data_IF_748899291043
#
_entry.id   IF_748899291043
#
_cell.length_a   1.000
_cell.length_b   1.000
_cell.length_c   1.000
_cell.angle_alpha   90.00
_cell.angle_beta   90.00
_cell.angle_gamma   90.00
#
_symmetry.space_group_name_H-M   'P 1'
#
loop_
_entity.id
_entity.type
_entity.pdbx_description
1 polymer ?
#
# COMPACT_ATOMS: atom_id res chain seq x y z
N UNK A 1 -30.22 14.56 -20.73
CA UNK A 1 -29.79 15.11 -20.01
C UNK A 1 -27.74 15.49 -19.66
N UNK A 2 -26.75 16.27 -19.63
CA UNK A 2 -25.34 16.98 -20.05
C UNK A 2 -24.48 15.83 -19.77
N UNK A 3 -24.32 15.11 -18.68
CA UNK A 3 -23.50 14.21 -17.92
C UNK A 3 -22.73 13.63 -18.91
N UNK A 4 -22.91 13.04 -20.52
CA UNK A 4 -22.38 12.24 -21.12
C UNK A 4 -20.69 12.88 -21.68
N UNK A 5 -20.58 13.96 -21.46
CA UNK A 5 -19.53 14.90 -21.95
C UNK A 5 -18.54 15.19 -20.20
N UNK A 6 -19.12 14.45 -19.36
CA UNK A 6 -18.20 15.33 -18.21
C UNK A 6 -16.84 14.35 -18.18
N UNK A 7 -15.98 15.00 -17.80
CA UNK A 7 -14.68 14.02 -17.43
C UNK A 7 -14.34 14.66 -16.65
N UNK A 8 -14.88 15.04 -15.74
CA UNK A 8 -14.34 15.62 -13.95
C UNK A 8 -15.96 15.69 -13.41
N UNK A 9 -15.95 14.96 -12.77
CA UNK A 9 -17.15 14.75 -11.52
C UNK A 9 -16.40 14.64 -9.93
N UNK A 10 -16.70 15.85 -9.56
CA UNK A 10 -16.74 16.25 -8.09
C UNK A 10 -17.74 16.66 -7.29
N UNK A 11 -18.04 15.75 -6.38
CA UNK A 11 -18.95 15.43 -4.89
C UNK A 11 -18.52 15.50 -3.80
N UNK A 12 -19.11 16.68 -3.41
CA UNK A 12 -18.66 16.67 -2.07
C UNK A 12 -19.57 18.26 -1.11
N UNK A 13 -19.42 17.82 0.17
CA UNK A 13 -19.98 18.96 1.47
C UNK A 13 -21.76 19.72 1.02
N UNK A 14 -22.63 18.62 0.35
CA UNK A 14 -23.72 18.90 0.21
C UNK A 14 -24.52 17.54 -0.22
N UNK A 15 -24.05 16.44 -0.53
CA UNK A 15 -24.21 15.17 -1.30
C UNK A 15 -24.94 14.27 0.43
N UNK A 16 -25.92 14.89 1.31
CA UNK A 16 -25.96 13.76 2.19
C UNK A 16 -27.24 13.29 1.77
N UNK A 17 -27.78 13.05 0.49
CA UNK A 17 -29.05 12.28 0.36
C UNK A 17 -28.36 11.46 -0.62
N UNK A 18 -27.25 11.40 -1.25
CA UNK A 18 -26.74 10.31 -1.65
C UNK A 18 -25.70 9.40 -1.42
N UNK A 19 -26.90 8.15 -1.54
CA UNK A 19 -26.31 6.61 -0.24
C UNK A 19 -25.37 6.04 -1.64
N UNK A 20 -26.05 6.19 -3.02
CA UNK A 20 -24.90 5.27 -4.15
C UNK A 20 -24.69 6.30 -5.27
N UNK A 21 -24.16 6.12 -5.99
CA UNK A 21 -23.27 6.54 -6.93
C UNK A 21 -23.14 5.43 -8.37
N UNK A 22 -24.09 5.64 -9.60
CA UNK A 22 -24.36 5.12 -11.10
C UNK A 22 -22.75 5.34 -11.56
N UNK A 23 -21.85 4.75 -11.66
CA UNK A 23 -20.87 5.31 -12.88
C UNK A 23 -21.00 5.37 -14.39
N UNK A 24 -21.88 4.66 -14.70
CA UNK A 24 -22.33 4.61 -16.15
C UNK A 24 -22.83 5.74 -16.54
N UNK A 25 -23.43 6.31 -16.06
CA UNK A 25 -23.80 8.22 -16.19
C UNK A 25 -22.94 8.89 -16.55
N UNK A 26 -21.73 8.36 -16.71
CA UNK A 26 -20.34 9.44 -16.90
C UNK A 26 -19.53 8.53 -17.63
N UNK A 27 -19.68 7.92 -19.19
CA UNK A 27 -19.08 6.86 -19.82
C UNK A 27 -17.00 7.83 -20.84
N UNK A 28 -17.52 9.09 -20.76
CA UNK A 28 -16.25 10.12 -20.74
C UNK A 28 -15.77 10.38 -19.32
N UNK A 29 -15.91 9.99 -18.14
CA UNK A 29 -15.66 10.59 -17.32
C UNK A 29 -13.76 9.90 -17.20
N UNK A 30 -12.61 11.02 -16.85
CA UNK A 30 -11.47 10.51 -16.55
C UNK A 30 -11.37 10.39 -15.29
N UNK A 31 -11.92 11.68 -14.51
CA UNK A 31 -11.78 11.98 -12.88
C UNK A 31 -13.08 11.81 -11.96
N UNK A 32 -12.67 11.14 -10.70
CA UNK A 32 -13.67 10.74 -10.33
C UNK A 32 -13.41 11.60 -8.66
N UNK A 33 -14.14 12.46 -7.87
CA UNK A 33 -13.40 12.87 -6.72
C UNK A 33 -15.04 12.98 -6.17
N UNK A 34 -14.98 12.12 -4.67
CA UNK A 34 -16.24 12.09 -3.88
C UNK A 34 -15.68 12.65 -2.28
N UNK A 35 -15.69 13.80 -1.98
CA UNK A 35 -15.42 14.00 -0.61
C UNK A 35 -16.64 14.11 0.16
N UNK A 36 -16.31 14.45 1.90
CA UNK A 36 -17.04 14.54 2.46
C UNK A 36 -18.46 14.40 2.56
N UNK A 37 -18.92 13.10 1.68
CA UNK A 37 -20.59 12.08 1.70
C UNK A 37 -20.60 11.25 2.54
N UNK A 38 -20.94 11.64 3.60
CA UNK A 38 -21.41 11.24 4.73
C UNK A 38 -22.41 10.27 5.18
N UNK A 39 -23.17 9.85 4.09
CA UNK A 39 -24.22 9.15 3.59
C UNK A 39 -23.89 7.89 2.12
N UNK A 40 -22.86 8.05 1.54
CA UNK A 40 -22.10 7.34 0.65
C UNK A 40 -21.92 5.85 0.81
N UNK A 41 -22.66 4.60 0.33
CA UNK A 41 -22.58 3.45 0.95
C UNK A 41 -22.19 2.68 0.27
N UNK A 42 -22.08 2.97 -1.84
CA UNK A 42 -21.85 2.12 -2.20
C UNK A 42 -22.00 2.55 -3.86
N UNK A 43 -20.89 2.29 -4.85
CA UNK A 43 -20.96 2.58 -5.98
C UNK A 43 -21.64 1.09 -6.84
N UNK A 44 -22.52 2.36 -8.08
CA UNK A 44 -23.51 1.13 -8.83
C UNK A 44 -23.04 0.82 -10.33
N UNK A 45 -23.16 -0.04 -10.82
CA UNK A 45 -22.35 -0.32 -12.25
C UNK A 45 -23.32 -1.18 -12.58
N UNK A 46 -24.25 -0.73 -13.85
CA UNK A 46 -25.38 -1.72 -14.36
C UNK A 46 -24.64 -2.74 -15.60
N UNK A 47 -24.53 -4.00 -14.86
CA UNK A 47 -24.07 -4.80 -15.42
C UNK A 47 -24.77 -5.53 -17.43
N UNK A 48 -25.97 -4.47 -17.39
CA UNK A 48 -26.30 -4.69 -18.96
C UNK A 48 -26.05 -3.88 -19.70
N UNK A 49 -25.67 -2.33 -19.31
CA UNK A 49 -24.35 -1.13 -20.15
C UNK A 49 -22.92 -2.35 -19.88
N UNK A 50 -22.53 -2.92 -20.71
CA UNK A 50 -20.88 -2.67 -20.65
C UNK A 50 -19.96 -1.57 -20.33
N UNK A 51 -20.77 -0.69 -19.32
CA UNK A 51 -20.32 0.72 -18.98
C UNK A 51 -18.66 0.63 -18.56
N UNK A 52 -18.23 -0.01 -19.02
CA UNK A 52 -16.40 -0.15 -19.05
C UNK A 52 -16.37 1.01 -18.60
N UNK A 53 -15.24 1.22 -17.39
CA UNK A 53 -14.86 3.22 -17.08
C UNK A 53 -13.91 3.10 -18.03
N UNK A 54 -13.40 3.26 -19.49
CA UNK A 54 -12.31 3.36 -20.34
C UNK A 54 -11.90 4.42 -20.62
N UNK A 55 -12.35 5.56 -19.60
CA UNK A 55 -12.24 6.89 -20.06
C UNK A 55 -11.59 7.22 -18.47
N UNK A 56 -11.58 6.09 -17.43
CA UNK A 56 -11.13 6.40 -15.73
C UNK A 56 -10.23 6.38 -15.82
N UNK A 57 -9.51 7.15 -15.52
CA UNK A 57 -7.80 7.21 -15.05
C UNK A 57 -7.89 7.57 -13.80
N UNK A 58 -8.04 7.98 -12.99
CA UNK A 58 -8.15 8.48 -11.27
C UNK A 58 -9.43 8.69 -10.61
N UNK A 59 -9.17 7.71 -9.75
CA UNK A 59 -10.25 7.30 -8.45
C UNK A 59 -9.81 7.59 -6.81
N UNK A 60 -10.34 8.94 -6.52
CA UNK A 60 -10.39 9.84 -5.31
C UNK A 60 -11.73 9.68 -4.23
N UNK A 61 -11.43 8.97 -3.09
CA UNK A 61 -12.47 9.08 -2.49
C UNK A 61 -11.88 9.47 -0.99
N UNK A 62 -12.51 10.36 -0.30
CA UNK A 62 -12.39 10.93 0.91
C UNK A 62 -13.46 11.12 1.64
N UNK A 63 -13.58 11.03 3.01
CA UNK A 63 -14.20 11.31 4.33
C UNK A 63 -15.67 10.90 3.80
N UNK A 64 -15.81 9.75 3.29
CA UNK A 64 -16.71 8.87 3.33
C UNK A 64 -17.06 7.67 3.91
N UNK A 65 -17.33 8.10 5.76
CA UNK A 65 -17.22 7.13 6.43
C UNK A 65 -18.39 5.90 6.66
N UNK A 66 -19.23 6.13 5.61
CA UNK A 66 -20.22 5.26 5.25
C UNK A 66 -19.88 4.21 4.39
N UNK A 67 -19.29 4.20 3.11
CA UNK A 67 -18.87 3.66 2.56
C UNK A 67 -18.19 2.07 2.64
N UNK A 68 -19.43 1.41 2.40
CA UNK A 68 -18.89 -0.25 2.69
C UNK A 68 -18.17 -0.89 1.50
N UNK A 69 -18.67 -0.80 0.69
CA UNK A 69 -17.71 -1.25 -0.75
C UNK A 69 -17.86 -0.84 -2.38
N UNK A 70 -17.10 -1.52 -3.06
CA UNK A 70 -17.20 -1.21 -4.53
C UNK A 70 -18.71 -2.02 -5.25
N UNK A 71 -18.57 -2.06 -6.23
CA UNK A 71 -19.60 -2.48 -7.15
C UNK A 71 -19.50 -4.33 -7.34
N UNK A 72 -20.30 -5.26 -6.87
CA UNK A 72 -20.58 -6.40 -6.99
C UNK A 72 -19.56 -7.09 -8.50
N UNK A 73 -18.19 -7.46 -8.95
CA UNK A 73 -17.67 -7.46 -9.90
C UNK A 73 -16.17 -6.68 -9.93
N UNK A 74 -16.13 -5.38 -9.02
CA UNK A 74 -15.12 -4.48 -9.10
C UNK A 74 -15.34 -3.69 -10.14
N UNK A 75 -14.41 -2.86 -10.21
CA UNK A 75 -14.05 -1.63 -11.40
C UNK A 75 -13.43 -2.23 -12.33
N UNK A 76 -14.19 -1.99 -13.68
CA UNK A 76 -13.74 -2.54 -15.11
C UNK A 76 -13.38 -1.43 -15.34
N UNK A 77 -11.88 -1.09 -15.15
CA UNK A 77 -11.60 0.43 -15.54
C UNK A 77 -9.87 -0.02 -15.66
N UNK A 78 -9.62 -0.18 -17.23
CA UNK A 78 -8.14 -0.63 -17.54
C UNK A 78 -7.18 0.58 -17.78
N UNK A 79 -8.25 1.82 -17.81
CA UNK A 79 -6.90 3.05 -17.56
C UNK A 79 -6.78 3.52 -16.68
N UNK A 80 -7.40 2.49 -14.94
CA UNK A 80 -7.18 3.32 -14.44
C UNK A 80 -5.34 3.46 -13.99
N UNK A 81 -5.36 4.71 -13.42
CA UNK A 81 -3.94 4.76 -13.59
C UNK A 81 -3.32 5.11 -12.07
N UNK A 82 -4.39 5.63 -11.33
CA UNK A 82 -4.42 5.86 -9.64
C UNK A 82 -5.97 5.23 -9.07
N UNK A 83 -5.97 4.90 -7.66
CA UNK A 83 -6.78 4.70 -6.49
C UNK A 83 -6.21 5.71 -5.33
N UNK A 84 -7.05 6.46 -4.88
CA UNK A 84 -6.83 7.12 -3.21
C UNK A 84 -8.10 6.88 -2.85
N UNK A 85 -7.77 6.53 -1.42
CA UNK A 85 -9.04 5.95 -0.39
C UNK A 85 -8.72 6.91 0.92
N UNK A 86 -9.35 7.74 1.37
CA UNK A 86 -9.03 8.30 2.87
C UNK A 86 -10.10 8.53 3.91
N UNK A 87 -10.17 8.12 5.18
CA UNK A 87 -11.10 8.50 6.07
C UNK A 87 -12.35 7.81 5.38
N UNK A 88 -11.93 6.77 4.82
CA UNK A 88 -13.45 5.64 4.85
C UNK A 88 -13.79 4.47 6.01
N UNK A 89 -14.53 5.46 6.79
CA UNK A 89 -14.32 4.24 7.85
C UNK A 89 -14.89 2.78 8.17
N UNK A 90 -15.73 2.79 6.83
CA UNK A 90 -17.01 1.39 7.29
C UNK A 90 -16.34 0.59 6.07
N UNK A 91 -15.43 1.19 5.01
CA UNK A 91 -14.62 0.28 4.12
C UNK A 91 -14.56 -1.09 3.79
N UNK A 92 -14.68 -2.24 3.93
CA UNK A 92 -14.06 -2.80 4.13
C UNK A 92 -13.17 -3.99 3.20
N UNK A 93 -13.30 -3.27 1.70
CA UNK A 93 -12.74 -3.88 0.70
C UNK A 93 -12.65 -3.49 -0.36
N UNK A 94 -11.39 -3.52 -1.33
CA UNK A 94 -11.01 -2.82 -2.48
C UNK A 94 -11.57 -3.51 -3.34
N UNK A 95 -11.80 -2.74 -4.66
CA UNK A 95 -12.40 -3.35 -5.92
C UNK A 95 -12.02 -4.90 -6.59
N UNK A 96 -13.08 -5.59 -6.72
CA UNK A 96 -12.75 -7.04 -7.05
C UNK A 96 -11.54 -6.78 -8.48
N UNK A 97 -11.02 -8.01 -8.96
CA UNK A 97 -10.13 -8.04 -10.01
C UNK A 97 -9.68 -6.84 -10.50
N UNK A 98 -8.37 -6.17 -9.25
CA UNK A 98 -7.45 -5.07 -9.25
C UNK A 98 -6.04 -5.74 -10.92
N UNK A 99 -6.15 -6.83 -10.42
CA UNK A 99 -5.21 -7.73 -11.64
C UNK A 99 -5.39 -6.93 -12.59
N UNK A 100 -6.85 -7.18 -13.39
CA UNK A 100 -8.04 -6.38 -14.59
C UNK A 100 -7.34 -4.81 -14.33
N UNK A 101 -6.67 -3.96 -13.53
CA UNK A 101 -6.23 -2.84 -13.88
C UNK A 101 -5.31 -2.34 -14.32
N UNK A 102 -4.54 -2.90 -15.00
CA UNK A 102 -3.25 -3.22 -15.92
C UNK A 102 -2.52 -1.76 -16.17
N UNK A 103 -3.25 -0.62 -16.10
CA UNK A 103 -2.39 0.67 -15.64
C UNK A 103 -2.37 1.06 -14.90
N UNK A 104 -3.03 0.15 -13.36
CA UNK A 104 -2.48 0.79 -12.01
C UNK A 104 -1.66 0.95 -11.88
N UNK A 105 -0.72 2.38 -11.74
CA UNK A 105 0.71 2.34 -10.99
C UNK A 105 0.56 2.66 -9.88
N UNK A 106 -0.57 3.35 -9.15
CA UNK A 106 -0.81 3.96 -7.59
C UNK A 106 -1.58 3.25 -6.84
N UNK A 107 -1.19 2.72 -5.78
CA UNK A 107 -2.48 2.76 -4.79
C UNK A 107 -2.63 2.99 -3.26
N UNK A 108 -3.05 4.23 -2.82
CA UNK A 108 -2.99 5.02 -1.58
C UNK A 108 -3.77 4.76 -0.50
N UNK A 109 -3.73 4.00 0.33
CA UNK A 109 -4.65 3.70 1.66
C UNK A 109 -4.27 4.47 2.77
N UNK A 110 -5.55 5.72 3.30
CA UNK A 110 -4.87 6.54 4.52
C UNK A 110 -6.49 6.47 5.37
N UNK A 111 -5.80 6.05 6.75
CA UNK A 111 -7.42 5.83 7.56
C UNK A 111 -8.89 5.22 6.87
N UNK A 112 -8.16 4.05 6.49
CA UNK A 112 -9.29 3.04 6.14
C UNK A 112 -9.25 1.64 6.96
N UNK A 113 -9.61 1.95 8.26
CA UNK A 113 -9.34 1.25 9.27
C UNK A 113 -10.11 -0.42 9.36
N UNK A 114 -11.02 -0.38 8.55
CA UNK A 114 -11.77 -1.56 8.15
C UNK A 114 -11.39 -2.37 6.62
N UNK A 115 -10.60 -1.76 6.13
CA UNK A 115 -9.70 -2.76 4.62
C UNK A 115 -8.97 -3.84 5.49
N UNK A 116 -9.60 -5.13 5.40
CA UNK A 116 -8.68 -5.94 5.61
C UNK A 116 -7.91 -7.04 5.12
N UNK A 117 -8.14 -6.32 3.52
CA UNK A 117 -7.37 -7.06 2.66
C UNK A 117 -7.41 -6.95 1.36
N UNK A 118 -6.09 -6.82 0.48
CA UNK A 118 -6.18 -6.88 -0.84
C UNK A 118 -7.09 -7.88 -1.56
N UNK A 119 -7.59 -7.43 -2.88
CA UNK A 119 -8.69 -8.45 -3.15
C UNK A 119 -7.78 -10.26 -4.10
N UNK A 120 -8.82 -10.67 -4.24
CA UNK A 120 -8.49 -11.79 -4.89
C UNK A 120 -7.76 -11.87 -6.01
N UNK A 121 -6.23 -12.45 -6.71
CA UNK A 121 -5.92 -11.99 -7.71
C UNK A 121 -4.43 -11.37 -7.04
N UNK A 122 -4.72 -10.46 -6.07
CA UNK A 122 -3.53 -9.21 -5.46
C UNK A 122 -3.60 -8.30 -6.32
N UNK A 123 -2.47 -7.43 -6.28
CA UNK A 123 -1.98 -6.18 -6.74
C UNK A 123 -1.89 -6.64 -8.10
N UNK A 124 -2.32 -5.64 -9.31
CA UNK A 124 -1.52 -5.85 -10.63
C UNK A 124 0.05 -5.58 -10.71
N UNK A 125 0.77 -6.26 -11.69
CA UNK A 125 1.61 -6.16 -11.46
C UNK A 125 2.84 -4.80 -12.12
N UNK A 126 1.19 -4.22 -12.64
CA UNK A 126 1.89 -2.61 -13.08
C UNK A 126 2.12 -1.65 -11.88
N UNK A 127 1.76 -2.23 -10.92
CA UNK A 127 1.71 -1.28 -9.63
C UNK A 127 3.08 -1.51 -9.32
N UNK A 128 3.54 0.04 -9.49
CA UNK A 128 4.96 0.75 -8.67
C UNK A 128 4.79 1.04 -7.36
N UNK A 129 3.88 1.28 -6.57
CA UNK A 129 3.80 2.17 -5.60
C UNK A 129 2.56 1.25 -4.55
N UNK A 130 2.72 0.84 -3.54
CA UNK A 130 2.08 0.80 -2.40
C UNK A 130 2.49 1.26 -1.22
N UNK A 131 1.07 2.22 -0.90
CA UNK A 131 1.32 2.49 0.41
C UNK A 131 -0.07 2.86 1.08
N UNK A 132 0.25 2.37 2.45
CA UNK A 132 -0.73 2.05 3.84
C UNK A 132 -0.50 2.59 4.55
N UNK A 133 -1.42 3.65 5.07
CA UNK A 133 -1.23 4.65 6.27
C UNK A 133 -2.60 4.56 7.39
N UNK A 134 -2.34 4.49 8.66
CA UNK A 134 -3.67 4.69 9.57
C UNK A 134 -4.45 3.42 9.19
N UNK A 135 -4.34 2.56 8.72
CA UNK A 135 -5.30 1.14 7.97
C UNK A 135 -5.18 -0.06 9.21
N UNK A 136 -5.38 0.63 9.83
CA UNK A 136 -5.32 -0.87 11.58
C UNK A 136 -5.59 -2.21 10.96
N UNK A 137 -6.55 -2.46 9.86
CA UNK A 137 -6.64 -4.19 9.96
C UNK A 137 -5.91 -4.34 8.25
N UNK A 138 -5.62 -3.35 7.26
CA UNK A 138 -4.49 -3.67 6.58
C UNK A 138 -3.05 -3.87 6.92
N UNK A 139 -3.59 -5.09 7.41
CA UNK A 139 -1.80 -6.10 7.51
C UNK A 139 -1.16 -6.37 6.21
N UNK A 140 0.12 -6.25 6.26
CA UNK A 140 0.93 -6.55 5.29
C UNK A 140 0.97 -8.25 4.62
N UNK A 141 0.12 -8.26 4.15
CA UNK A 141 -0.52 -9.98 3.39
C UNK A 141 0.29 -10.66 2.52
N UNK A 142 -0.05 -11.66 2.36
CA UNK A 142 0.78 -12.57 1.05
C UNK A 142 -0.26 -12.11 0.17
N UNK A 143 -1.09 -12.10 0.05
CA UNK A 143 -1.95 -10.91 -1.12
C UNK A 143 -1.57 -10.08 -1.35
N UNK A 144 -0.09 -9.10 -1.03
CA UNK A 144 0.15 -8.06 -1.85
C UNK A 144 1.14 -8.64 -2.88
N UNK A 145 1.37 -9.78 -2.91
CA UNK A 145 2.40 -10.37 -4.14
C UNK A 145 3.80 -9.64 -4.44
N UNK A 146 4.29 -8.88 -3.56
CA UNK A 146 4.95 -8.11 -4.13
C UNK A 146 6.31 -8.32 -4.74
N UNK A 147 6.79 -9.95 -4.97
CA UNK A 147 7.34 -10.83 -5.99
C UNK A 147 6.91 -10.80 -7.19
N UNK A 148 5.65 -10.82 -7.45
CA UNK A 148 4.77 -10.82 -8.97
C UNK A 148 4.88 -9.68 -9.57
N UNK A 149 4.72 -8.05 -8.03
CA UNK A 149 4.82 -6.93 -8.71
C UNK A 149 6.53 -6.86 -9.07
N UNK A 150 6.92 -7.27 -10.01
CA UNK A 150 7.91 -7.01 -10.62
C UNK A 150 8.54 -5.99 -11.27
N UNK A 151 7.34 -4.49 -10.76
CA UNK A 151 7.45 -3.37 -11.14
C UNK A 151 7.31 -2.52 -9.41
N UNK A 152 6.98 -3.29 -8.26
CA UNK A 152 7.06 -2.36 -7.44
C UNK A 152 8.17 -2.91 -6.65
N UNK A 153 8.51 -0.80 -6.68
CA UNK A 153 9.90 -0.35 -5.79
C UNK A 153 9.51 -0.18 -4.76
N UNK A 154 8.02 -0.02 -4.14
CA UNK A 154 8.12 0.51 -3.12
C UNK A 154 6.99 0.55 -1.94
N UNK A 155 7.09 -0.44 -0.99
CA UNK A 155 6.28 -0.65 0.19
C UNK A 155 6.18 0.37 1.28
N UNK A 156 5.39 1.19 1.37
CA UNK A 156 4.61 1.97 2.66
C UNK A 156 4.20 1.18 3.01
N UNK A 157 4.44 1.61 4.65
CA UNK A 157 3.54 0.82 5.94
C UNK A 157 3.07 1.61 6.83
N UNK A 158 2.25 2.20 7.44
CA UNK A 158 2.47 3.12 8.53
C UNK A 158 1.04 2.54 9.76
N UNK A 159 1.25 2.15 11.07
CA UNK A 159 0.48 1.86 12.45
C UNK A 159 0.87 2.16 14.05
N UNK A 160 0.74 3.16 14.31
CA UNK A 160 0.89 4.40 15.71
C UNK A 160 1.84 3.40 16.73
N UNK A 161 2.42 4.58 16.95
CA UNK A 161 3.43 4.20 18.28
C UNK A 161 2.62 3.85 19.81
N UNK A 162 0.95 3.96 19.53
CA UNK A 162 -0.04 3.91 20.81
C UNK A 162 -1.05 3.43 19.80
N UNK A 163 -1.73 3.47 18.54
CA UNK A 163 -2.62 3.24 17.83
C UNK A 163 -3.14 3.35 16.68
N UNK A 164 -2.18 3.32 15.23
CA UNK A 164 -2.32 3.26 13.71
C UNK A 164 -1.55 4.87 13.07
N UNK A 165 -0.35 4.20 12.35
CA UNK A 165 0.88 4.56 11.92
C UNK A 165 2.50 4.45 11.95
N UNK A 166 3.52 3.47 11.58
CA UNK A 166 3.96 2.56 11.59
C UNK A 166 5.73 3.07 12.27
N UNK A 167 5.66 3.16 13.33
CA UNK A 167 7.60 2.74 13.94
C UNK A 167 7.92 1.69 13.79
N UNK A 168 8.21 0.69 12.97
CA UNK A 168 8.40 -0.78 13.00
C UNK A 168 8.29 -1.25 11.19
N UNK A 169 9.32 -1.20 11.25
CA UNK A 169 10.32 -1.52 10.17
C UNK A 169 10.17 -2.92 9.56
N UNK A 170 9.55 -3.70 9.02
CA UNK A 170 9.28 -5.25 8.78
C UNK A 170 10.10 -4.79 7.32
N UNK A 171 10.97 -5.55 6.57
CA UNK A 171 11.01 -6.03 5.43
C UNK A 171 11.31 -7.48 5.96
N UNK A 172 11.09 -8.55 4.91
CA UNK A 172 11.56 -9.62 5.59
C UNK A 172 11.24 -10.45 3.76
N UNK A 173 12.12 -11.65 3.99
CA UNK A 173 11.65 -13.18 2.80
C UNK A 173 11.28 -12.56 1.69
N UNK A 174 11.94 -11.82 0.87
CA UNK A 174 12.04 -11.18 -0.34
C UNK A 174 13.05 -12.07 -0.90
N UNK A 175 12.75 -12.86 -1.94
CA UNK A 175 13.37 -14.26 -2.27
C UNK A 175 14.38 -14.10 -3.52
N UNK A 176 13.29 -13.17 -4.24
CA UNK A 176 14.27 -12.90 -5.80
C UNK A 176 15.16 -11.41 -5.08
N UNK A 177 15.04 -10.68 -4.03
CA UNK A 177 16.00 -10.17 -3.81
C UNK A 177 17.22 -10.41 -3.05
N UNK A 178 18.14 -10.28 -3.42
CA UNK A 178 19.29 -10.23 -3.57
C UNK A 178 20.11 -9.60 -2.47
N UNK A 179 19.81 -7.74 -2.42
CA UNK A 179 20.32 -6.80 -2.05
C UNK A 179 19.07 -6.38 -1.36
N UNK A 180 18.81 -5.88 -0.18
CA UNK A 180 18.08 -4.94 1.03
C UNK A 180 18.15 -3.50 0.08
N UNK A 181 16.78 -3.52 -0.77
CA UNK A 181 17.01 -2.20 -1.33
C UNK A 181 15.98 -1.07 -0.53
N UNK A 182 16.81 -0.93 0.71
CA UNK A 182 16.30 -0.13 1.94
C UNK A 182 14.66 0.74 1.13
N UNK A 183 14.83 1.36 -0.16
CA UNK A 183 13.93 2.12 -1.03
C UNK A 183 12.64 1.88 -0.65
N UNK A 184 12.38 0.29 -0.63
CA UNK A 184 11.00 -0.54 -0.88
C UNK A 184 10.66 0.09 0.65
N UNK A 185 11.17 0.50 1.66
CA UNK A 185 10.62 0.45 2.75
C UNK A 185 10.70 1.77 3.78
N UNK A 186 11.83 2.62 3.73
CA UNK A 186 12.71 3.41 4.24
C UNK A 186 12.26 4.29 4.77
N UNK A 187 10.61 4.64 4.27
CA UNK A 187 9.47 5.57 4.65
C UNK A 187 9.14 5.34 6.10
N UNK A 188 9.33 4.66 6.81
CA UNK A 188 9.13 4.14 8.54
C UNK A 188 10.09 4.91 8.81
N UNK A 189 9.87 6.12 9.51
CA UNK A 189 10.51 7.31 9.64
C UNK A 189 10.50 6.99 10.97
N UNK A 190 9.01 7.26 11.84
CA UNK A 190 8.81 6.74 13.07
C UNK A 190 9.66 5.19 13.43
N UNK A 191 10.18 4.57 12.62
CA UNK A 191 11.32 3.68 12.53
C UNK A 191 11.83 3.56 14.10
N UNK A 192 11.49 2.83 14.92
CA UNK A 192 12.40 2.86 15.83
C UNK A 192 12.91 1.60 15.86
N UNK A 193 12.40 0.50 15.13
CA UNK A 193 12.59 -1.09 14.63
C UNK A 193 12.75 -1.51 13.31
N UNK A 194 13.59 -1.58 12.54
CA UNK A 194 14.08 -1.84 11.81
C UNK A 194 14.40 -3.62 11.67
N UNK A 195 13.71 -4.25 11.05
CA UNK A 195 13.84 -5.89 11.08
C UNK A 195 13.80 -6.37 9.51
N UNK A 196 15.22 -6.90 9.55
CA UNK A 196 15.45 -7.30 8.76
C UNK A 196 15.83 -8.91 8.51
N UNK A 197 14.87 -9.74 7.99
CA UNK A 197 14.81 -11.61 9.04
C UNK A 197 14.66 -12.23 7.26
N UNK A 198 15.37 -13.51 7.41
CA UNK A 198 15.29 -14.35 6.61
C UNK A 198 15.48 -14.27 4.89
N UNK A 199 15.86 -13.25 4.84
CA UNK A 199 16.55 -13.19 3.08
C UNK A 199 17.20 -13.85 2.82
N UNK A 200 17.07 -15.07 1.87
CA UNK A 200 18.29 -15.71 1.84
C UNK A 200 19.31 -15.30 0.08
N UNK A 201 18.91 -14.63 -0.37
CA UNK A 201 19.76 -14.06 -1.32
C UNK A 201 20.40 -13.00 -0.78
N UNK A 202 20.06 -12.53 0.14
CA UNK A 202 20.49 -10.96 0.79
C UNK A 202 21.39 -11.25 1.31
N UNK A 203 22.52 -11.09 0.44
CA UNK A 203 24.48 -11.08 0.70
C UNK A 203 24.77 -9.40 1.02
N UNK A 204 24.04 -8.15 1.16
CA UNK A 204 24.02 -6.83 1.49
C UNK A 204 23.15 -6.41 2.26
N UNK A 205 23.43 -5.76 3.29
CA UNK A 205 22.56 -4.80 3.80
C UNK A 205 22.16 -3.39 2.55
N UNK A 206 22.05 -2.71 2.79
CA UNK A 206 21.53 -1.28 1.88
C UNK A 206 23.23 -0.80 1.64
N UNK A 207 23.74 -0.13 0.86
CA UNK A 207 24.88 0.35 0.78
C UNK A 207 24.78 1.53 1.67
N UNK A 208 23.71 2.48 1.81
CA UNK A 208 23.25 3.96 2.44
C UNK A 208 23.30 3.22 3.91
N UNK A 209 23.53 3.80 4.85
CA UNK A 209 23.27 3.96 5.80
C UNK A 209 21.74 3.76 6.56
N UNK A 210 21.11 2.96 7.25
CA UNK A 210 20.09 2.61 7.83
C UNK A 210 19.07 3.80 8.64
N UNK A 211 18.45 3.85 8.90
CA UNK A 211 17.75 5.01 9.51
C UNK A 211 18.28 5.44 10.88
N UNK A 212 18.42 6.72 10.74
CA UNK A 212 19.13 7.52 12.68
C UNK A 212 18.02 7.42 13.48
N UNK A 213 16.85 7.72 13.35
CA UNK A 213 15.53 6.85 14.45
C UNK A 213 15.65 5.80 14.72
N UNK A 214 16.16 4.74 13.93
CA UNK A 214 16.68 3.26 14.18
C UNK A 214 17.11 3.30 15.91
N UNK A 215 16.60 2.96 16.75
CA UNK A 215 16.78 2.55 18.12
C UNK A 215 17.40 1.35 18.11
N UNK A 216 16.63 0.11 17.26
CA UNK A 216 16.62 -1.40 17.32
C UNK A 216 16.74 -1.40 15.87
N UNK A 217 18.05 -2.11 15.48
CA UNK A 217 17.82 -3.12 14.44
C UNK A 217 18.27 -4.55 15.29
N UNK A 218 17.20 -5.24 14.20
CA UNK A 218 17.32 -7.21 14.23
C UNK A 218 17.23 -7.31 12.74
N UNK A 219 18.67 -8.33 12.62
CA UNK A 219 19.42 -9.04 11.73
C UNK A 219 19.18 -10.45 12.06
N UNK A 220 18.22 -11.14 11.59
CA UNK A 220 18.45 -12.73 12.18
C UNK A 220 18.02 -13.57 10.72
N UNK A 221 19.36 -14.39 10.51
CA UNK A 221 18.94 -15.98 9.73
C UNK A 221 19.05 -15.28 8.53
N UNK A 222 20.20 -14.72 8.34
CA UNK A 222 20.07 -13.93 6.40
C UNK A 222 21.86 -14.61 6.29
N UNK A 223 21.48 -15.47 5.96
CA UNK A 223 23.10 -16.55 5.89
C UNK A 223 24.07 -16.03 4.77
N UNK A 224 23.78 -15.15 3.96
CA UNK A 224 24.84 -14.52 3.09
C UNK A 224 25.46 -13.04 4.17
N UNK A 225 24.27 -12.36 4.84
CA UNK A 225 24.37 -11.46 5.07
C UNK A 225 24.94 -11.34 6.53
N UNK A 226 24.46 -11.85 7.59
CA UNK A 226 24.91 -12.13 9.07
C UNK A 226 26.19 -12.66 9.54
N UNK A 227 26.93 -13.17 8.25
CA UNK A 227 28.13 -13.54 8.39
C UNK A 227 29.41 -11.80 8.19
N UNK A 228 28.55 -10.85 7.27
CA UNK A 228 28.96 -9.83 6.81
C UNK A 228 28.51 -8.75 8.07
N UNK A 229 27.73 -9.13 8.86
CA UNK A 229 27.23 -7.80 9.95
C UNK A 229 28.22 -8.50 11.48
N UNK A 230 29.48 -9.04 10.97
CA UNK A 230 30.11 -9.65 12.59
C UNK A 230 31.09 -8.51 13.38
N UNK A 231 30.58 -8.20 14.48
CA UNK A 231 31.75 -6.75 14.76
C UNK A 231 33.16 -6.91 14.41
N UNK A 232 33.09 -5.67 14.15
CA UNK A 232 34.44 -5.22 13.62
C UNK A 232 35.35 -5.99 12.60
N UNK A 233 35.07 -7.36 12.25
CA UNK A 233 35.16 -8.25 11.30
C UNK A 233 34.74 -8.47 9.94
N UNK A 234 33.16 -8.21 9.81
CA UNK A 234 32.08 -8.41 9.01
C UNK A 234 31.94 -7.24 7.63
N UNK A 235 31.81 -7.13 6.75
CA UNK A 235 32.20 -6.40 5.64
C UNK A 235 30.81 -5.09 5.73
N UNK A 236 29.90 -5.63 6.39
CA UNK A 236 28.52 -4.59 6.69
C UNK A 236 28.68 -4.08 7.74
N UNK A 237 29.24 -4.34 9.03
CA UNK A 237 29.31 -3.91 10.22
C UNK A 237 29.28 -2.25 10.43
N UNK A 238 30.17 -1.98 9.51
CA UNK A 238 30.27 -0.72 9.63
C UNK A 238 28.79 0.35 9.25
N UNK A 239 28.20 -0.59 8.34
CA UNK A 239 26.82 -0.07 7.97
C UNK A 239 25.43 0.05 9.62
N UNK A 240 25.89 -0.64 10.27
CA UNK A 240 25.24 -0.79 11.43
C UNK A 240 25.36 -0.34 12.78
N UNK A 241 26.86 0.02 12.78
CA UNK A 241 27.47 -0.22 14.14
C UNK A 241 27.22 1.37 15.26
N UNK A 242 26.96 2.16 14.83
CA UNK A 242 25.81 3.66 15.17
C UNK A 242 24.30 3.20 16.08
N UNK A 243 24.17 2.06 15.46
CA UNK A 243 22.87 1.94 16.12
C UNK A 243 22.52 1.15 17.41
N UNK A 244 22.04 1.64 18.75
CA UNK A 244 21.96 1.90 19.67
C UNK A 244 21.92 0.45 20.39
N UNK A 245 20.74 -0.43 20.07
CA UNK A 245 20.74 -1.50 19.96
C UNK A 245 20.75 -2.51 19.02
N UNK A 246 21.66 -3.56 18.47
CA UNK A 246 21.73 -4.47 17.55
C UNK A 246 22.18 -5.95 17.90
N UNK A 247 21.34 -6.45 17.34
CA UNK A 247 20.84 -8.25 17.71
C UNK A 247 21.07 -8.78 16.43
N UNK A 248 21.91 -9.62 16.00
CA UNK A 248 22.26 -10.18 15.19
C UNK A 248 22.56 -11.78 15.74
N UNK A 249 21.85 -12.81 15.28
CA UNK A 249 21.20 -14.12 15.86
C UNK A 249 20.65 -14.63 17.28
N UNK A 250 21.57 -14.91 17.60
CA UNK A 250 21.82 -14.94 19.57
C UNK A 250 22.11 -14.26 20.14
N UNK A 251 23.35 -13.33 19.32
CA UNK A 251 24.09 -12.17 19.97
C UNK A 251 23.58 -10.53 19.78
N UNK A 252 23.46 -10.22 21.63
CA UNK A 252 22.75 -8.78 21.63
C UNK A 252 24.36 -8.45 21.32
N UNK A 253 25.22 -7.59 20.30
CA UNK A 253 26.33 -6.51 20.46
C UNK A 253 26.30 -5.74 21.18
N UNK A 254 24.85 -4.86 21.13
CA UNK A 254 25.46 -3.52 22.32
C UNK A 254 23.82 -3.23 22.42
#
# INVERSE_FOLDING_TARGET
MQLAFLHHLFIGSSCDSLTTLTLDFFPKLKNLCIWDCSNLQSFNVIKEIKGDLQSLESLEIRDCPRLMSFPEGGLHAPNLESIFLSNCQNLNNLPDGMTSLTSLKTLFLHKCPEIESFPYGGLPSSLILLSVAYCDKLIPQKNWRLDTLESLNRLELEGHDTSSNISSLRISTLKSLKKLNYRGFQYLNALHTLEIHCCDLLHSLPDEELPSSLNQLCVQECPLLTPRLKPKSGKEWHKVARIPHIQIDHQIIC
#
